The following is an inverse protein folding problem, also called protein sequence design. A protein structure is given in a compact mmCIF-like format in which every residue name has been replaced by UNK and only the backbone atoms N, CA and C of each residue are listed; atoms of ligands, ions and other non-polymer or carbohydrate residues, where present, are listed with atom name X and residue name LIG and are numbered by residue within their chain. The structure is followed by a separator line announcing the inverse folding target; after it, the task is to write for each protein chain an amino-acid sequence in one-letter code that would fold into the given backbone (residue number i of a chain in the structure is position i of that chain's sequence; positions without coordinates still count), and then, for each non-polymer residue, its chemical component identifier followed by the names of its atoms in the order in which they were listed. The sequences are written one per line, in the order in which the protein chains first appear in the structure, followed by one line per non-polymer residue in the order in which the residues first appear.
data_IF_105386283196
#
_entry.id   IF_105386283196
#
_cell.length_a   1.000
_cell.length_b   1.000
_cell.length_c   1.000
_cell.angle_alpha   90.00
_cell.angle_beta   90.00
_cell.angle_gamma   90.00
#
_symmetry.space_group_name_H-M   'P 1'
#
loop_
_entity.id
_entity.type
_entity.pdbx_description
1 polymer ?
#
# COMPACT_ATOMS: atom_id res chain seq x y z
N UNK A 1 -7.95 7.55 -10.93
CA UNK A 1 -8.82 6.79 -9.62
C UNK A 1 -7.89 7.90 -8.59
N UNK A 2 -9.52 8.94 -8.31
CA UNK A 2 -9.52 10.07 -7.18
C UNK A 2 -10.90 10.07 -6.01
N UNK A 3 -10.95 11.27 -5.48
CA UNK A 3 -12.09 10.64 -4.29
C UNK A 3 -13.14 10.41 -4.67
N UNK A 4 -13.56 10.36 -6.16
CA UNK A 4 -15.38 10.23 -6.42
C UNK A 4 -15.01 9.00 -7.46
N UNK A 5 -14.18 8.00 -6.84
CA UNK A 5 -13.93 6.94 -7.90
C UNK A 5 -14.76 5.46 -7.40
N UNK A 6 -15.76 5.73 -5.96
CA UNK A 6 -16.17 4.60 -5.80
C UNK A 6 -17.47 5.24 -5.39
N UNK A 7 -18.88 4.37 -5.46
CA UNK A 7 -20.08 4.98 -5.36
C UNK A 7 -20.92 5.91 -6.10
N UNK A 8 -20.23 6.09 -7.20
CA UNK A 8 -20.95 7.40 -8.38
C UNK A 8 -20.09 6.66 -10.02
N UNK A 9 -21.11 7.08 -10.85
CA UNK A 9 -21.02 6.47 -11.90
C UNK A 9 -19.44 6.44 -12.75
N UNK A 10 -19.74 5.73 -13.69
CA UNK A 10 -18.14 5.77 -14.48
C UNK A 10 -17.65 7.18 -15.11
N UNK A 11 -16.63 7.85 -14.66
CA UNK A 11 -16.15 9.40 -15.34
C UNK A 11 -16.68 10.37 -14.13
N UNK A 12 -17.14 10.18 -13.47
CA UNK A 12 -17.72 11.55 -12.47
C UNK A 12 -16.54 12.25 -12.20
N UNK A 13 -15.77 11.34 -11.96
CA UNK A 13 -14.44 12.30 -11.45
C UNK A 13 -13.65 12.98 -12.24
N UNK A 14 -13.36 12.77 -13.96
CA UNK A 14 -12.94 13.30 -14.48
C UNK A 14 -14.47 14.67 -14.94
N UNK A 15 -15.39 14.48 -15.12
CA UNK A 15 -16.08 15.35 -15.34
C UNK A 15 -16.09 16.78 -13.88
N UNK A 16 -15.78 16.16 -13.06
CA UNK A 16 -15.57 16.92 -11.80
C UNK A 16 -14.36 17.80 -11.35
N UNK A 17 -13.20 16.60 -12.01
CA UNK A 17 -11.86 17.44 -12.44
C UNK A 17 -11.61 18.81 -13.62
N UNK A 18 -12.62 18.03 -14.44
CA UNK A 18 -12.72 19.81 -15.62
C UNK A 18 -13.27 20.49 -15.19
N UNK A 19 -14.68 20.35 -14.23
CA UNK A 19 -15.31 21.91 -13.97
C UNK A 19 -14.49 22.43 -13.23
N UNK A 20 -13.95 22.10 -12.17
CA UNK A 20 -12.49 22.67 -11.50
C UNK A 20 -11.82 23.01 -11.95
N UNK A 21 -10.79 22.87 -13.45
CA UNK A 21 -10.29 23.28 -13.85
C UNK A 21 -10.65 24.51 -14.90
N UNK A 22 -12.06 24.23 -15.25
CA UNK A 22 -12.55 25.32 -16.37
C UNK A 22 -12.44 26.59 -15.22
N UNK A 23 -13.23 26.30 -13.74
CA UNK A 23 -13.55 27.32 -12.75
C UNK A 23 -11.83 28.43 -12.48
N UNK A 24 -10.67 27.18 -12.64
CA UNK A 24 -9.11 27.89 -12.59
C UNK A 24 -8.82 28.73 -13.52
N UNK A 25 -9.31 28.32 -14.82
CA UNK A 25 -9.04 29.06 -16.26
C UNK A 25 -10.42 30.38 -16.39
N UNK A 26 -10.90 30.47 -15.81
CA UNK A 26 -11.83 31.78 -15.51
C UNK A 26 -11.38 32.58 -14.10
N UNK A 27 -10.33 32.15 -13.40
CA UNK A 27 -9.61 33.11 -12.81
C UNK A 27 -10.25 33.03 -11.08
N UNK A 28 -11.19 31.79 -10.91
CA UNK A 28 -11.44 31.34 -9.93
C UNK A 28 -10.54 30.74 -9.34
N UNK A 29 -10.87 30.42 -7.84
CA UNK A 29 -10.17 30.20 -6.72
C UNK A 29 -10.73 28.51 -6.83
N UNK A 30 -9.98 27.56 -6.50
CA UNK A 30 -10.38 26.07 -6.58
C UNK A 30 -9.22 25.51 -5.53
N UNK A 31 -9.57 25.03 -4.22
CA UNK A 31 -8.81 24.21 -3.31
C UNK A 31 -9.35 22.87 -2.62
N UNK A 32 -8.58 22.06 -2.70
CA UNK A 32 -7.32 22.12 -3.86
C UNK A 32 -7.59 21.93 -5.43
N UNK A 33 -6.87 22.34 -6.47
CA UNK A 33 -6.87 22.29 -7.55
C UNK A 33 -6.60 20.94 -8.42
N UNK A 34 -7.42 20.29 -9.11
CA UNK A 34 -7.11 18.69 -9.58
C UNK A 34 -5.23 18.42 -9.78
N UNK A 35 -4.52 19.43 -10.10
CA UNK A 35 -3.19 19.24 -10.06
C UNK A 35 -2.21 19.10 -9.56
N UNK A 36 -3.08 19.63 -8.05
CA UNK A 36 -2.64 19.31 -6.64
C UNK A 36 -2.86 18.35 -6.02
N UNK A 37 -4.33 18.14 -5.83
CA UNK A 37 -4.68 16.75 -5.62
C UNK A 37 -4.10 15.30 -6.44
N UNK A 38 -4.02 15.37 -7.84
CA UNK A 38 -3.09 14.65 -8.40
C UNK A 38 -1.42 14.45 -8.02
N UNK A 39 -1.07 15.62 -7.40
CA UNK A 39 0.33 15.45 -7.13
C UNK A 39 0.66 14.97 -5.51
N UNK A 40 -0.29 15.55 -4.54
CA UNK A 40 -0.80 15.52 -3.06
C UNK A 40 -1.39 14.03 -2.75
N UNK A 41 -1.93 13.54 -3.62
CA UNK A 41 -2.67 12.20 -3.61
C UNK A 41 -2.08 10.62 -3.96
N UNK A 42 -0.78 10.93 -4.37
CA UNK A 42 0.64 9.92 -3.93
C UNK A 42 0.96 10.06 -2.74
N UNK A 43 0.95 9.15 -2.02
CA UNK A 43 1.63 8.78 -0.85
C UNK A 43 2.74 8.73 -0.74
N UNK A 44 3.53 9.12 -1.55
CA UNK A 44 5.25 9.44 -2.14
C UNK A 44 5.49 10.98 -1.03
N UNK A 45 4.67 11.38 -0.91
CA UNK A 45 4.33 12.74 0.17
C UNK A 45 4.92 11.68 1.94
N UNK A 46 4.47 10.66 2.25
CA UNK A 46 5.15 10.20 3.23
C UNK A 46 6.20 9.65 3.14
N UNK A 47 6.64 9.79 2.32
CA UNK A 47 8.28 8.90 1.40
C UNK A 47 9.76 10.05 1.96
N UNK A 48 9.01 11.23 1.73
CA UNK A 48 9.65 12.58 1.58
C UNK A 48 9.59 13.30 2.70
N UNK A 49 9.16 12.72 3.98
CA UNK A 49 9.00 13.47 4.90
C UNK A 49 9.12 12.40 6.52
N UNK A 50 9.97 11.30 5.80
CA UNK A 50 10.26 9.97 6.84
C UNK A 50 11.20 10.48 7.77
N UNK A 51 12.10 11.77 7.37
CA UNK A 51 13.06 12.29 8.30
C UNK A 51 12.25 13.24 9.25
N UNK A 52 11.62 13.39 8.97
CA UNK A 52 10.78 14.54 10.58
C UNK A 52 10.07 13.74 11.07
N UNK A 53 10.44 14.58 12.63
CA UNK A 53 10.37 13.89 13.88
C UNK A 53 8.62 13.38 14.24
N UNK A 54 7.80 13.55 13.54
CA UNK A 54 6.60 12.53 13.08
C UNK A 54 6.87 11.55 11.74
N UNK A 55 7.84 11.47 11.16
CA UNK A 55 8.11 10.46 10.36
C UNK A 55 9.00 9.31 10.90
N UNK A 56 8.41 7.98 9.89
CA UNK A 56 9.13 6.49 9.81
C UNK A 56 9.90 6.48 9.08
N UNK A 57 11.53 6.14 9.39
CA UNK A 57 12.52 5.99 8.52
C UNK A 57 12.19 4.90 7.62
N UNK A 58 11.31 4.06 8.19
CA UNK A 58 11.59 2.70 7.30
C UNK A 58 10.15 2.94 6.53
N UNK A 59 9.44 3.74 6.18
CA UNK A 59 8.84 4.41 5.20
C UNK A 59 9.38 4.83 3.80
N UNK A 60 8.82 3.77 3.04
CA UNK A 60 9.10 3.26 1.20
C UNK A 60 7.80 3.34 0.77
N UNK A 61 7.88 3.72 -0.30
CA UNK A 61 7.15 3.37 -1.70
C UNK A 61 8.87 2.38 -2.85
N UNK A 62 7.61 1.02 -3.45
CA UNK A 62 8.10 -0.09 -4.10
C UNK A 62 7.52 0.75 -5.71
N UNK A 63 8.19 0.26 -6.90
CA UNK A 63 7.94 0.64 -8.58
C UNK A 63 8.30 -0.54 -8.77
N UNK A 64 8.99 -1.60 -8.44
CA UNK A 64 8.65 -2.50 -8.75
C UNK A 64 8.69 -3.89 -8.23
N UNK A 65 8.70 -5.10 -8.34
CA UNK A 65 8.46 -6.69 -8.10
C UNK A 65 9.98 -6.80 -6.78
N UNK A 66 10.87 -6.62 -7.42
CA UNK A 66 12.59 -6.96 -6.73
C UNK A 66 12.35 -6.18 -5.60
N UNK A 67 12.49 -4.33 -5.54
CA UNK A 67 12.37 -3.56 -4.64
C UNK A 67 11.19 -3.46 -3.70
N UNK A 68 9.83 -4.19 -4.10
CA UNK A 68 8.62 -4.41 -2.98
C UNK A 68 9.10 -5.92 -2.03
N UNK A 69 9.64 -6.95 -2.64
CA UNK A 69 9.72 -8.02 -1.62
C UNK A 69 11.09 -7.92 -1.20
N UNK A 70 12.14 -7.23 -1.74
CA UNK A 70 13.39 -7.27 -0.61
C UNK A 70 12.91 -6.29 1.05
N UNK A 71 12.47 -5.30 -0.10
CA UNK A 71 12.03 -4.23 1.14
C UNK A 71 11.04 -4.58 2.13
N UNK A 72 9.98 -5.18 1.76
CA UNK A 72 8.98 -5.80 2.54
C UNK A 72 9.54 -6.74 3.53
N UNK A 73 10.27 -7.71 2.90
CA UNK A 73 11.31 -8.95 4.08
C UNK A 73 11.87 -7.83 5.19
N UNK A 74 12.85 -7.18 4.79
CA UNK A 74 13.48 -6.10 5.54
C UNK A 74 13.38 -5.22 6.49
N UNK A 75 11.69 -4.72 6.09
CA UNK A 75 11.51 -3.61 6.69
C UNK A 75 10.43 -4.88 8.18
N UNK A 76 9.53 -6.04 7.54
CA UNK A 76 8.61 -6.91 8.44
C UNK A 76 9.76 -7.45 9.60
N UNK A 77 10.78 -7.49 9.06
CA UNK A 77 12.09 -8.31 9.93
C UNK A 77 12.31 -7.20 11.13
N UNK A 78 11.58 -6.04 10.81
CA UNK A 78 12.63 -5.23 12.21
C UNK A 78 11.13 -4.66 13.16
N UNK A 79 10.05 -4.69 12.38
CA UNK A 79 8.58 -4.15 13.47
C UNK A 79 7.49 -4.51 12.34
N UNK A 80 6.16 -4.02 12.96
CA UNK A 80 5.17 -4.66 12.21
C UNK A 80 4.98 -3.20 11.14
N UNK A 81 4.29 -4.07 10.11
CA UNK A 81 3.83 -3.22 9.00
C UNK A 81 2.56 -2.98 8.88
N UNK A 82 2.29 -1.75 7.86
CA UNK A 82 1.60 -1.32 7.03
C UNK A 82 1.73 -1.43 5.83
N UNK A 83 0.97 -2.13 5.03
CA UNK A 83 1.24 -2.25 3.51
C UNK A 83 0.15 -1.70 2.30
N UNK A 84 0.46 -0.89 1.73
CA UNK A 84 -0.80 -0.03 1.16
C UNK A 84 -0.69 -0.16 -0.52
N UNK A 85 -1.34 0.06 -1.44
CA UNK A 85 -1.18 0.80 -2.96
C UNK A 85 -1.26 1.69 -2.71
N UNK A 86 -0.51 2.71 -3.67
CA UNK A 86 -0.10 4.30 -3.60
C UNK A 86 -1.04 4.73 -4.26
N UNK A 87 -1.79 4.27 -4.58
CA UNK A 87 -3.09 4.61 -5.18
C UNK A 87 -4.35 3.80 -5.06
N UNK A 88 -5.46 3.77 -3.92
CA UNK A 88 -6.70 3.61 -3.57
C UNK A 88 -7.22 4.13 -2.85
N UNK A 89 -8.59 3.97 -2.44
CA UNK A 89 -9.48 4.69 -1.36
C UNK A 89 -10.36 3.44 -0.38
N UNK A 90 -10.60 3.81 0.60
CA UNK A 90 -11.99 2.89 1.29
C UNK A 90 -11.04 1.52 2.32
N UNK A 91 -9.84 1.92 2.71
CA UNK A 91 -9.24 1.19 3.03
C UNK A 91 -8.86 -0.62 2.20
N UNK A 92 -8.99 -0.46 0.83
CA UNK A 92 -9.21 -1.67 0.16
C UNK A 92 -7.59 -1.58 0.07
N UNK A 93 -6.88 -2.95 0.24
CA UNK A 93 -5.43 -3.05 -0.33
C UNK A 93 -4.66 -2.59 0.81
N UNK A 94 -5.18 -2.18 2.09
CA UNK A 94 -4.36 -1.85 3.10
C UNK A 94 -4.55 -2.62 4.24
N UNK A 95 -2.99 -3.48 4.77
CA UNK A 95 -2.89 -4.27 5.30
C UNK A 95 -1.79 -4.02 6.64
N UNK A 96 -2.67 -3.98 7.87
CA UNK A 96 -1.64 -4.48 9.31
C UNK A 96 -0.92 -5.50 9.69
N UNK A 97 0.65 -5.88 9.32
CA UNK A 97 1.23 -6.71 8.96
C UNK A 97 1.90 -7.47 10.48
N UNK A 98 1.64 -8.45 11.13
CA UNK A 98 2.15 -8.63 12.22
C UNK A 98 2.97 -9.85 11.46
N UNK A 99 4.05 -10.00 12.37
CA UNK A 99 4.74 -11.78 12.17
C UNK A 99 4.06 -12.96 13.46
N UNK A 100 3.94 -14.12 12.87
CA UNK A 100 3.12 -14.97 14.21
C UNK A 100 3.97 -15.98 14.13
N UNK A 101 3.68 -16.58 14.92
CA UNK A 101 4.15 -17.68 15.20
C UNK A 101 3.23 -18.55 14.97
N UNK A 102 3.11 -19.41 13.71
CA UNK A 102 2.26 -20.35 13.54
C UNK A 102 1.83 -21.50 14.46
N UNK A 103 2.55 -22.15 14.68
CA UNK A 103 3.15 -23.42 15.67
C UNK A 103 2.98 -23.23 17.13
N UNK A 104 2.60 -21.88 17.69
CA UNK A 104 2.28 -21.35 18.80
C UNK A 104 1.07 -20.78 18.74
N UNK A 105 0.73 -20.19 17.66
CA UNK A 105 -0.40 -19.77 17.95
C UNK A 105 -0.60 -18.52 18.30
N UNK A 106 0.25 -17.71 18.27
CA UNK A 106 0.80 -16.03 18.66
C UNK A 106 1.32 -15.18 17.86
N UNK A 107 1.82 -14.21 18.52
CA UNK A 107 2.29 -12.56 18.11
C UNK A 107 3.93 -12.90 18.39
N UNK A 108 4.35 -12.24 17.34
CA UNK A 108 6.02 -12.84 17.79
C UNK A 108 6.18 -10.96 18.35
N UNK A 109 6.47 -10.73 19.39
CA UNK A 109 6.73 -9.92 19.73
C UNK A 109 8.38 -9.46 20.03
N UNK A 110 8.96 -10.46 19.86
CA UNK A 110 10.69 -9.74 19.76
C UNK A 110 10.99 -10.05 17.84
N UNK A 111 11.16 -8.88 17.55
CA UNK A 111 11.14 -8.95 15.69
C UNK A 111 13.17 -9.45 15.77
N UNK A 112 12.96 -10.34 14.33
CA UNK A 112 14.34 -10.48 14.00
C UNK A 112 15.41 -9.53 13.85
N UNK A 113 15.08 -8.94 13.19
CA UNK A 113 16.17 -7.42 13.26
C UNK A 113 16.31 -6.18 14.41
N UNK A 114 16.93 -5.97 15.05
CA UNK A 114 17.07 -4.53 15.82
C UNK A 114 17.66 -3.75 15.41
N UNK A 115 17.82 -3.39 14.12
CA UNK A 115 18.19 -2.42 13.48
C UNK A 115 17.72 -2.82 12.33
N UNK A 116 17.40 -1.50 11.26
CA UNK A 116 16.65 -1.99 10.03
C UNK A 116 17.46 -2.28 9.03
N UNK A 117 17.46 -3.43 8.33
CA UNK A 117 17.89 -3.98 7.33
C UNK A 117 18.79 -5.27 8.03
N UNK A 118 18.85 -5.67 9.34
CA UNK A 118 19.67 -6.45 9.94
C UNK A 118 19.29 -7.52 9.22
N UNK A 119 18.35 -8.19 8.92
CA UNK A 119 18.05 -9.48 8.81
C UNK A 119 16.45 -8.99 7.84
N UNK A 120 16.63 -10.36 7.02
CA UNK A 120 15.29 -9.95 6.21
C UNK A 120 14.07 -11.86 6.81
N UNK A 121 12.70 -11.59 6.41
CA UNK A 121 12.21 -12.42 6.39
C UNK A 121 12.32 -13.79 5.19
N UNK A 122 12.34 -14.88 5.87
CA UNK A 122 11.86 -16.12 4.42
C UNK A 122 10.70 -16.06 3.75
N UNK A 123 11.00 -17.13 3.17
CA UNK A 123 9.14 -17.18 2.27
C UNK A 123 7.95 -17.59 3.62
N UNK A 124 8.84 -18.89 3.88
CA UNK A 124 7.92 -19.38 4.80
C UNK A 124 7.55 -18.99 6.63
N UNK A 125 8.33 -17.97 6.59
CA UNK A 125 7.93 -16.69 7.53
C UNK A 125 6.33 -16.59 8.07
N UNK A 126 5.27 -16.54 8.91
CA UNK A 126 4.37 -16.86 8.79
C UNK A 126 3.57 -15.08 9.43
N UNK A 127 3.10 -14.30 8.59
CA UNK A 127 2.33 -13.49 9.29
C UNK A 127 0.75 -13.80 9.08
N UNK A 128 0.16 -12.72 10.46
CA UNK A 128 -1.12 -12.39 10.75
C UNK A 128 -1.54 -10.60 9.99
N UNK A 129 -2.58 -11.15 9.48
CA UNK A 129 -2.86 -9.80 8.17
C UNK A 129 -4.10 -9.81 8.75
N UNK A 130 -4.43 -8.07 8.85
CA UNK A 130 -5.95 -7.68 9.20
C UNK A 130 -6.02 -6.22 7.84
N UNK A 131 -6.76 -6.44 6.93
CA UNK A 131 -7.50 -5.60 5.99
C UNK A 131 -8.49 -4.51 6.18
N UNK A 132 -7.98 -2.74 6.33
CA UNK A 132 -8.26 -2.07 6.99
C UNK A 132 -10.22 -1.95 6.34
N UNK A 133 -10.64 -2.36 5.26
CA UNK A 133 -11.72 -2.18 4.81
C UNK A 133 -12.58 -2.31 5.46
N UNK A 134 -12.52 -3.77 6.02
CA UNK A 134 -13.57 -4.98 6.95
C UNK A 134 -13.23 -5.23 8.26
N UNK A 135 -12.03 -4.91 8.38
CA UNK A 135 -11.54 -5.63 9.81
C UNK A 135 -11.19 -7.05 10.02
N UNK A 136 -11.51 -7.84 8.70
CA UNK A 136 -10.97 -9.24 8.75
C UNK A 136 -9.60 -9.79 8.68
N UNK A 137 -9.39 -10.75 9.19
CA UNK A 137 -7.84 -11.33 9.60
C UNK A 137 -7.88 -12.47 8.60
N UNK A 138 -6.75 -12.21 7.68
CA UNK A 138 -5.93 -13.58 7.50
C UNK A 138 -4.72 -14.19 7.52
N UNK A 139 -4.35 -15.09 7.48
CA UNK A 139 -2.92 -15.76 7.95
C UNK A 139 -2.28 -16.54 6.78
N UNK A 140 -1.37 -15.86 6.58
CA UNK A 140 -0.31 -16.49 5.37
C UNK A 140 1.11 -16.70 5.70
N UNK A 141 1.80 -17.17 4.81
CA UNK A 141 3.03 -17.46 4.41
C UNK A 141 3.96 -15.52 4.20
N UNK A 142 4.46 -15.11 4.55
CA UNK A 142 5.32 -14.19 3.30
C UNK A 142 5.23 -14.26 1.76
N UNK A 143 5.49 -15.51 0.75
CA UNK A 143 5.57 -15.68 0.26
C UNK A 143 3.99 -15.37 -0.66
N UNK A 144 3.10 -16.10 0.06
CA UNK A 144 1.74 -16.07 -0.18
C UNK A 144 1.36 -14.68 -0.46
N UNK A 145 1.45 -14.05 0.42
CA UNK A 145 0.95 -12.91 0.55
C UNK A 145 2.17 -11.82 -0.48
N UNK A 146 3.40 -11.78 -0.51
CA UNK A 146 3.87 -11.32 -1.97
C UNK A 146 3.84 -12.06 -3.26
N UNK A 147 3.21 -12.57 -3.18
CA UNK A 147 2.67 -13.31 -4.78
C UNK A 147 1.23 -12.84 -4.75
N UNK A 148 0.41 -12.40 -3.67
CA UNK A 148 -0.87 -11.88 -3.70
C UNK A 148 -0.43 -10.11 -3.88
N UNK A 149 0.25 -9.79 -3.39
CA UNK A 149 0.86 -8.08 -3.67
C UNK A 149 1.38 -8.03 -5.22
N UNK A 150 1.68 -9.13 -5.99
CA UNK A 150 2.01 -8.65 -7.32
C UNK A 150 1.42 -9.06 -8.36
N UNK A 151 1.16 -10.33 -8.61
CA UNK A 151 0.10 -10.93 -8.95
C UNK A 151 -1.39 -11.15 -9.11
N UNK A 152 -1.50 -10.78 -7.79
CA UNK A 152 -3.73 -11.12 -7.04
C UNK A 152 -3.44 -12.40 -6.82
N UNK A 153 -5.28 -12.72 -6.22
CA UNK A 153 -5.31 -13.85 -5.48
C UNK A 153 -5.38 -14.97 -6.37
N UNK A 154 -5.45 -15.49 -7.71
CA UNK A 154 -5.67 -16.42 -8.32
C UNK A 154 -4.14 -17.07 -9.00
N UNK A 155 -2.95 -16.30 -8.76
CA UNK A 155 -2.14 -16.50 -9.01
C UNK A 155 -1.54 -17.98 -8.17
N UNK A 156 -0.24 -19.09 -9.10
CA UNK A 156 0.50 -19.52 -8.64
C UNK A 156 0.94 -19.82 -7.24
N UNK A 157 0.66 -19.99 -5.88
CA UNK A 157 1.42 -19.66 -4.82
C UNK A 157 1.14 -18.71 -4.12
N UNK A 158 -0.14 -18.02 -4.51
CA UNK A 158 -0.46 -16.90 -4.16
C UNK A 158 -1.53 -17.31 -2.08
N UNK A 159 -1.85 -18.61 -2.31
CA UNK A 159 -2.75 -19.01 -1.36
C UNK A 159 -4.09 -18.83 -1.52
N UNK A 160 -5.07 -18.79 -0.73
CA UNK A 160 -6.39 -18.37 -0.79
C UNK A 160 -6.68 -17.61 0.00
N UNK A 161 -7.31 -16.42 -0.74
CA UNK A 161 -7.58 -15.24 -0.16
C UNK A 161 -9.24 -15.45 0.48
N UNK A 162 -9.11 -14.35 1.08
CA UNK A 162 -10.89 -13.89 1.44
C UNK A 162 -11.22 -12.01 1.09
N UNK A 163 -9.78 -11.49 0.96
CA UNK A 163 -10.08 -10.38 0.46
C UNK A 163 -10.77 -9.98 -0.92
N UNK A 164 -11.67 -9.08 -0.93
CA UNK A 164 -12.13 -8.49 -2.53
C UNK A 164 -11.06 -7.88 -3.21
N UNK A 165 -10.14 -7.55 -2.64
CA UNK A 165 -9.10 -6.22 -3.16
C UNK A 165 -8.39 -7.67 -4.18
N UNK A 166 -8.06 -7.00 -5.52
CA UNK A 166 -7.34 -7.49 -6.39
C UNK A 166 -6.04 -8.24 -6.37
N UNK A 167 -5.04 -7.40 -4.60
CA UNK A 167 -3.68 -7.42 -4.93
C UNK A 167 -2.95 -6.80 -6.01
N UNK A 168 -1.94 -7.04 -6.50
CA UNK A 168 -1.60 -6.65 -8.03
C UNK A 168 -1.17 -4.83 -7.58
N UNK A 169 -0.18 -4.93 -6.86
CA UNK A 169 -0.13 -3.74 -6.49
C UNK A 169 0.78 -2.49 -7.20
N UNK A 170 1.28 -3.18 -7.79
CA UNK A 170 2.31 -2.74 -9.11
C UNK A 170 1.72 -2.11 -10.31
N UNK A 171 0.08 -2.70 -10.76
CA UNK A 171 -0.34 -2.27 -11.66
C UNK A 171 -1.00 -0.96 -11.86
N UNK A 172 -0.96 0.02 -12.53
CA UNK A 172 -1.31 1.53 -12.22
C UNK A 172 -0.88 2.24 -11.60
N UNK A 173 0.20 2.20 -11.41
CA UNK A 173 1.56 3.22 -9.96
C UNK A 173 2.54 4.07 -10.94
N UNK A 174 3.34 3.68 -12.08
CA UNK A 174 4.08 4.44 -12.84
C UNK A 174 2.87 5.21 -13.64
N UNK A 175 2.23 4.69 -14.39
CA UNK A 175 1.43 5.88 -15.49
C UNK A 175 0.48 6.74 -14.20
N UNK A 176 0.05 6.27 -12.79
CA UNK A 176 -0.58 7.45 -12.37
C UNK A 176 0.36 8.43 -11.60
N UNK A 177 1.37 8.51 -12.21
CA UNK A 177 2.08 10.29 -11.63
C UNK A 177 3.05 9.79 -10.28
N UNK A 178 3.39 8.06 -9.80
CA UNK A 178 4.29 8.06 -8.72
C UNK A 178 5.86 8.69 -9.63
N UNK A 179 6.71 9.38 -9.14
CA UNK A 179 7.79 9.71 -8.95
C UNK A 179 8.66 8.81 -8.89
N UNK A 180 9.70 8.42 -9.63
CA UNK A 180 10.77 7.96 -9.74
C UNK A 180 11.68 8.69 -8.34
N UNK A 181 11.97 8.36 -7.52
CA UNK A 181 13.18 8.77 -6.44
C UNK A 181 14.12 9.44 -7.24
#
# INVERSE_FOLDING_TARGET
PGQLSQGTPEGTQARFDDLMNKYIGEGKLVWSSPKIQTQMGAKDALVNIKQLNCGLEDTYAYYDEPELLDGFKKTMAFQPRVIKQNRGSAGEGIWLCWLWDKAADKKVEIYPSKALGDSSLADDDYIKLMEMNDNHVEYHTVKEFLTFCVDGPDAPGAGKWASTFPGKYLEGGKEAGGKEA
#
